data_IF_152455926650
#
_entry.id   IF_152455926650
#
_cell.length_a   1.000
_cell.length_b   1.000
_cell.length_c   1.000
_cell.angle_alpha   90.00
_cell.angle_beta   90.00
_cell.angle_gamma   90.00
#
_symmetry.space_group_name_H-M   'P 1'
#
loop_
_entity.id
_entity.type
_entity.pdbx_description
1 polymer ?
#
# COMPACT_ATOMS: atom_id res chain seq x y z
N UNK A 1 0.41 19.87 -2.70
CA UNK A 1 0.08 19.28 -1.88
C UNK A 1 0.41 19.36 -0.80
N UNK A 2 -0.45 19.72 0.88
CA UNK A 2 0.04 19.93 1.87
C UNK A 2 0.68 18.46 2.74
N UNK A 3 2.26 18.99 2.82
CA UNK A 3 2.78 17.84 4.03
C UNK A 3 2.37 16.62 4.45
N UNK A 4 1.32 17.32 5.37
CA UNK A 4 0.31 16.55 6.16
C UNK A 4 -0.65 15.68 5.66
N UNK A 5 -1.14 15.61 4.50
CA UNK A 5 -1.84 14.95 3.92
C UNK A 5 -1.18 13.71 2.99
N UNK A 6 0.21 13.79 2.67
CA UNK A 6 1.29 13.05 2.17
C UNK A 6 1.31 12.18 3.34
N UNK A 7 1.71 12.39 4.35
CA UNK A 7 1.66 11.81 5.88
C UNK A 7 0.37 10.75 6.07
N UNK A 8 -0.35 11.36 5.80
CA UNK A 8 -1.85 10.49 6.05
C UNK A 8 -2.11 9.60 5.06
N UNK A 9 -1.54 9.37 4.20
CA UNK A 9 -1.59 8.96 2.66
C UNK A 9 -0.67 7.56 3.45
N UNK A 10 0.62 8.28 3.31
CA UNK A 10 1.66 6.91 3.85
C UNK A 10 1.42 6.49 4.80
N UNK A 11 0.79 6.52 5.88
CA UNK A 11 0.18 6.22 7.54
C UNK A 11 -0.73 5.09 6.91
N UNK A 12 -2.11 5.37 5.90
CA UNK A 12 -2.80 4.57 5.01
C UNK A 12 -1.77 3.43 4.42
N UNK A 13 -0.97 3.60 3.75
CA UNK A 13 -0.58 2.92 2.90
C UNK A 13 0.45 1.44 3.55
N UNK A 14 0.66 2.08 4.61
CA UNK A 14 1.69 1.33 5.93
C UNK A 14 0.46 0.39 6.37
N UNK A 15 -0.36 0.58 6.57
CA UNK A 15 -1.93 0.09 7.41
C UNK A 15 -1.89 0.53 8.84
N UNK A 16 -1.33 1.39 9.29
CA UNK A 16 -1.17 2.08 10.60
C UNK A 16 -2.67 2.84 10.85
N UNK A 17 -2.61 3.07 12.23
CA UNK A 17 -4.00 3.65 12.45
C UNK A 17 -3.84 4.69 13.37
N UNK A 18 -4.66 6.05 13.67
CA UNK A 18 -4.05 7.21 14.03
C UNK A 18 -3.84 6.69 15.69
N UNK A 19 -4.50 5.73 16.02
CA UNK A 19 -4.09 5.22 17.91
C UNK A 19 -2.83 4.66 17.47
N UNK A 20 -2.30 3.98 16.36
CA UNK A 20 -0.95 3.62 16.92
C UNK A 20 -0.16 4.34 16.35
N UNK A 21 0.19 5.32 15.55
CA UNK A 21 1.33 6.41 15.27
C UNK A 21 0.76 7.35 16.50
N UNK A 22 -0.37 7.48 17.71
CA UNK A 22 -0.58 8.39 18.24
C UNK A 22 0.46 7.59 19.68
N UNK A 23 0.20 6.39 19.40
CA UNK A 23 1.00 5.89 20.92
C UNK A 23 2.85 5.84 20.71
N UNK A 24 3.10 5.86 19.22
CA UNK A 24 4.52 6.47 18.90
C UNK A 24 4.79 7.63 19.31
N UNK A 25 4.48 8.49 19.03
CA UNK A 25 4.13 9.55 19.19
C UNK A 25 4.18 10.29 20.94
N UNK A 26 3.56 9.01 21.68
CA UNK A 26 3.38 9.48 23.00
C UNK A 26 2.00 10.73 23.56
N UNK A 27 1.00 10.12 22.38
CA UNK A 27 -0.31 11.02 22.03
C UNK A 27 -1.27 10.69 22.15
N UNK A 28 -2.53 10.75 22.12
CA UNK A 28 -3.54 10.59 21.86
C UNK A 28 -3.96 10.76 20.14
N UNK A 29 -5.20 9.67 20.22
CA UNK A 29 -5.61 9.63 18.28
C UNK A 29 -6.12 10.62 17.62
N UNK A 30 -6.32 11.60 18.67
CA UNK A 30 -7.30 13.01 18.28
C UNK A 30 -6.15 14.03 18.32
N UNK A 31 -5.02 14.13 19.16
CA UNK A 31 -4.26 15.14 19.15
C UNK A 31 -3.48 14.71 17.82
N UNK A 32 -3.32 13.64 16.92
CA UNK A 32 -2.56 12.97 16.21
C UNK A 32 -3.14 13.11 14.88
N UNK A 33 -4.83 13.11 14.93
CA UNK A 33 -5.87 13.64 13.89
C UNK A 33 -5.40 14.71 13.63
N UNK A 34 -5.35 15.62 14.66
CA UNK A 34 -5.40 16.98 14.32
C UNK A 34 -3.86 17.58 13.41
N UNK A 35 -2.64 16.94 14.49
CA UNK A 35 -1.41 17.20 13.31
C UNK A 35 -1.56 16.16 11.52
N UNK A 36 -2.14 15.44 11.92
CA UNK A 36 -2.00 15.21 9.98
C UNK A 36 -3.08 15.80 9.47
N UNK A 37 -4.26 16.96 10.22
CA UNK A 37 -4.59 18.04 9.65
C UNK A 37 -3.97 19.30 9.05
N UNK A 38 -2.85 19.19 9.72
CA UNK A 38 -2.02 20.73 10.10
C UNK A 38 -3.02 21.77 10.99
N UNK A 39 -3.85 21.19 11.60
CA UNK A 39 -4.51 22.00 12.71
C UNK A 39 -3.61 22.11 13.94
N UNK A 40 -2.31 21.15 14.28
CA UNK A 40 -1.59 21.61 14.95
C UNK A 40 0.05 21.32 14.21
N UNK A 41 0.96 21.58 14.72
CA UNK A 41 2.19 21.69 14.26
C UNK A 41 3.26 20.58 14.90
N UNK A 42 3.46 19.31 13.71
CA UNK A 42 4.35 18.18 14.01
C UNK A 42 5.93 19.12 14.54
N UNK A 43 6.64 18.47 15.24
CA UNK A 43 7.90 19.22 15.47
C UNK A 43 8.84 18.06 14.47
N UNK A 44 10.16 18.57 15.00
CA UNK A 44 10.84 17.97 13.93
C UNK A 44 11.42 16.68 14.71
N UNK A 45 11.64 16.33 16.04
CA UNK A 45 11.57 15.25 16.80
C UNK A 45 10.55 14.21 16.29
N UNK A 46 9.03 14.75 16.21
CA UNK A 46 8.05 13.80 16.25
C UNK A 46 8.24 13.25 14.59
N UNK A 47 8.27 13.89 13.62
CA UNK A 47 8.44 13.62 12.38
C UNK A 47 9.30 12.47 12.14
N UNK A 48 11.05 12.45 12.79
CA UNK A 48 11.56 11.75 12.79
C UNK A 48 11.25 10.27 13.33
N UNK A 49 10.50 10.31 14.58
CA UNK A 49 9.60 9.11 15.23
C UNK A 49 9.00 8.68 14.23
N UNK A 50 8.13 9.40 13.50
CA UNK A 50 6.88 8.82 12.10
C UNK A 50 8.06 8.26 11.29
N UNK A 51 8.69 9.01 10.91
CA UNK A 51 9.58 8.53 9.42
C UNK A 51 10.54 6.92 9.96
N UNK A 52 10.92 6.84 11.43
CA UNK A 52 11.46 5.44 11.71
C UNK A 52 10.19 4.81 11.86
N UNK A 53 8.79 4.84 12.60
CA UNK A 53 7.56 3.89 12.61
C UNK A 53 7.44 3.66 10.94
N UNK A 54 7.28 4.66 10.51
CA UNK A 54 6.86 4.24 8.65
C UNK A 54 7.72 3.70 7.86
N UNK A 55 9.25 3.41 8.45
CA UNK A 55 10.48 3.12 8.04
C UNK A 55 10.84 3.57 6.16
N UNK A 56 10.42 4.90 6.47
CA UNK A 56 10.69 6.18 5.01
C UNK A 56 11.34 6.94 5.69
N UNK A 57 12.67 7.58 4.72
CA UNK A 57 13.56 8.69 5.16
C UNK A 57 12.76 9.96 5.14
N UNK A 58 13.23 10.70 6.19
CA UNK A 58 12.07 12.16 6.05
C UNK A 58 11.99 13.33 5.12
N UNK A 59 13.36 13.02 4.17
CA UNK A 59 12.88 14.06 3.07
C UNK A 59 11.93 13.23 2.58
N UNK A 60 11.09 11.87 2.35
CA UNK A 60 10.09 11.49 1.39
C UNK A 60 8.87 12.34 1.87
N UNK A 61 8.93 12.20 3.19
CA UNK A 61 7.79 12.73 3.55
C UNK A 61 7.55 14.10 3.69
N UNK A 62 8.91 14.69 3.71
CA UNK A 62 8.92 16.38 3.51
C UNK A 62 8.61 16.89 2.45
N UNK A 63 9.89 16.21 1.58
CA UNK A 63 9.72 16.69 0.17
C UNK A 63 9.17 15.86 -1.17
N UNK A 64 7.53 15.75 -0.65
CA UNK A 64 6.54 15.00 -1.54
C UNK A 64 6.20 16.14 -2.73
N UNK A 65 7.32 17.23 -3.04
CA UNK A 65 7.02 17.87 -4.48
C UNK A 65 7.34 16.69 -5.21
N UNK A 66 6.03 16.12 -6.38
CA UNK A 66 5.79 15.12 -7.41
C UNK A 66 6.92 15.00 -7.76
N UNK A 67 8.07 14.04 -7.68
CA UNK A 67 9.43 13.21 -7.96
C UNK A 67 9.05 12.06 -8.55
N UNK A 68 7.89 12.04 -9.32
CA UNK A 68 6.82 11.76 -10.73
C UNK A 68 6.66 11.89 -12.11
N UNK A 69 7.33 12.69 -12.10
CA UNK A 69 8.16 12.81 -13.65
C UNK A 69 8.57 11.88 -14.46
N UNK A 70 8.28 10.95 -15.43
CA UNK A 70 9.37 10.56 -16.38
C UNK A 70 9.93 8.87 -15.26
N UNK A 71 9.41 7.77 -15.71
CA UNK A 71 9.65 7.23 -17.09
C UNK A 71 8.23 5.47 -16.57
N UNK A 72 7.05 5.72 -17.34
CA UNK A 72 6.88 5.58 -18.57
C UNK A 72 5.56 5.44 -18.56
N UNK A 73 4.89 5.79 -20.28
CA UNK A 73 3.56 6.20 -20.29
C UNK A 73 3.21 4.44 -20.45
N UNK A 74 1.98 4.89 -19.91
CA UNK A 74 0.66 4.24 -19.85
C UNK A 74 -0.54 4.58 -19.09
N UNK A 75 -1.44 5.07 -19.57
CA UNK A 75 -2.67 5.03 -18.58
C UNK A 75 -3.13 3.76 -18.57
N UNK A 76 -4.23 3.20 -17.12
CA UNK A 76 -5.12 3.31 -16.79
C UNK A 76 -5.74 3.44 -15.61
N UNK A 77 -6.77 3.71 -15.67
CA UNK A 77 -7.53 3.93 -14.21
C UNK A 77 -7.76 3.06 -13.30
N UNK A 78 -7.46 2.86 -12.31
CA UNK A 78 -7.75 1.74 -10.52
C UNK A 78 -6.89 1.24 -10.11
N UNK A 79 -7.20 2.09 -9.06
CA UNK A 79 -6.91 0.82 -7.30
C UNK A 79 -5.09 0.73 -7.62
N UNK A 80 -4.64 1.72 -6.95
CA UNK A 80 -2.98 1.83 -6.68
C UNK A 80 -2.51 1.05 -5.54
N UNK A 81 -2.44 -0.40 -6.16
CA UNK A 81 -1.83 -1.23 -5.09
C UNK A 81 0.03 -1.37 -5.64
N UNK A 82 0.58 -0.73 -4.58
CA UNK A 82 1.81 -0.43 -4.47
C UNK A 82 2.75 -1.61 -4.90
N UNK A 83 2.37 -2.23 -5.89
CA UNK A 83 3.70 -3.67 -6.19
C UNK A 83 4.74 -3.62 -6.47
N UNK A 84 5.31 -2.15 -6.65
CA UNK A 84 6.69 -1.78 -6.88
C UNK A 84 7.82 -2.81 -6.68
N UNK A 85 7.90 -3.56 -5.73
CA UNK A 85 9.12 -4.25 -4.91
C UNK A 85 8.90 -6.07 -4.63
N UNK A 86 8.08 -6.33 -5.53
CA UNK A 86 8.02 -7.72 -5.81
C UNK A 86 9.10 -8.56 -6.07
N UNK A 87 10.39 -9.23 -5.11
CA UNK A 87 10.91 -9.91 -6.18
C UNK A 87 10.62 -11.14 -7.07
N UNK A 88 11.27 -11.23 -8.12
CA UNK A 88 11.19 -11.84 -9.69
C UNK A 88 10.45 -13.57 -9.31
N UNK A 89 11.16 -14.09 -8.53
CA UNK A 89 10.66 -15.20 -7.31
C UNK A 89 9.56 -15.43 -7.29
N UNK A 90 8.95 -14.85 -6.21
CA UNK A 90 7.29 -14.59 -6.08
C UNK A 90 6.92 -14.38 -7.16
N UNK A 91 7.04 -14.00 -7.98
CA UNK A 91 6.14 -13.79 -9.02
C UNK A 91 5.96 -15.09 -10.25
N UNK A 92 7.55 -15.56 -10.37
CA UNK A 92 7.75 -16.62 -10.88
C UNK A 92 6.98 -17.96 -10.04
N UNK A 93 6.75 -17.90 -8.49
CA UNK A 93 5.83 -18.66 -8.16
C UNK A 93 4.60 -18.91 -8.09
N UNK A 94 3.85 -17.22 -8.06
CA UNK A 94 2.67 -16.75 -7.84
C UNK A 94 2.23 -17.57 -9.62
N UNK A 95 2.71 -17.08 -10.44
CA UNK A 95 2.67 -17.69 -12.22
C UNK A 95 2.01 -18.99 -11.76
N UNK A 96 3.27 -19.75 -11.55
CA UNK A 96 3.27 -21.27 -11.55
C UNK A 96 1.80 -21.59 -10.73
N UNK A 97 1.35 -21.14 -9.75
CA UNK A 97 0.16 -21.39 -9.12
C UNK A 97 -0.91 -21.40 -9.71
N UNK A 98 -1.54 -19.88 -9.88
CA UNK A 98 -2.27 -19.90 -11.29
C UNK A 98 -2.29 -20.14 -12.15
N UNK A 99 -0.87 -21.07 -13.61
CA UNK A 99 -1.62 -21.81 -13.99
C UNK A 99 -1.72 -23.25 -13.38
N UNK A 100 -1.49 -23.85 -12.60
CA UNK A 100 -1.61 -25.08 -12.01
C UNK A 100 -3.56 -25.47 -11.33
N UNK A 101 -3.93 -24.18 -11.13
CA UNK A 101 -5.04 -23.84 -10.46
C UNK A 101 -5.93 -23.82 -11.87
N UNK A 102 -5.65 -22.68 -12.92
CA UNK A 102 -6.62 -22.52 -14.45
C UNK A 102 -6.72 -24.04 -14.93
N UNK A 103 -5.35 -24.97 -15.13
CA UNK A 103 -5.40 -25.87 -15.63
C UNK A 103 -6.86 -26.85 -14.45
N UNK A 104 -5.95 -27.40 -13.25
CA UNK A 104 -7.01 -28.07 -12.85
C UNK A 104 -8.92 -27.65 -12.75
N UNK A 105 -9.18 -26.13 -12.59
CA UNK A 105 -10.73 -25.69 -13.33
C UNK A 105 -11.26 -25.81 -14.70
N UNK A 106 -10.17 -26.14 -15.51
CA UNK A 106 -10.32 -26.91 -16.81
C UNK A 106 -10.76 -28.17 -17.14
N UNK A 107 -9.97 -28.85 -15.84
CA UNK A 107 -10.79 -30.19 -15.89
C UNK A 107 -11.59 -30.56 -15.45
N UNK A 108 -11.99 -30.15 -14.06
CA UNK A 108 -13.22 -30.08 -13.94
C UNK A 108 -14.67 -29.65 -14.17
N UNK A 109 -13.95 -28.37 -14.95
CA UNK A 109 -14.86 -28.40 -16.16
C UNK A 109 -15.28 -29.34 -17.44
N UNK A 110 -14.18 -29.69 -17.55
CA UNK A 110 -14.41 -30.90 -18.80
C UNK A 110 -15.73 -31.89 -18.06
N UNK A 111 -14.99 -32.36 -17.05
CA UNK A 111 -15.75 -33.31 -16.57
C UNK A 111 -16.98 -33.19 -15.79
N UNK A 112 -17.09 -32.13 -15.39
CA UNK A 112 -18.73 -31.43 -15.20
C UNK A 112 -19.95 -31.47 -16.56
N UNK A 113 -19.00 -31.37 -17.50
CA UNK A 113 -19.70 -30.97 -18.64
C UNK A 113 -20.42 -32.63 -19.34
N UNK A 114 -19.06 -33.30 -19.05
CA UNK A 114 -18.99 -35.15 -19.36
C UNK A 114 -20.31 -35.33 -18.74
N UNK A 115 -20.46 -35.34 -17.18
CA UNK A 115 -21.60 -35.67 -16.09
C UNK A 115 -22.63 -34.99 -16.60
N UNK A 116 -22.93 -33.87 -17.00
CA UNK A 116 -24.69 -33.38 -17.68
C UNK A 116 -24.67 -33.84 -18.81
N UNK A 117 -23.79 -34.15 -19.67
CA UNK A 117 -24.34 -34.83 -20.74
C UNK A 117 -24.49 -36.42 -20.82
N UNK A 118 -23.90 -36.65 -19.91
CA UNK A 118 -24.53 -38.17 -19.29
C UNK A 118 -25.92 -38.34 -18.67
N UNK A 119 -26.57 -37.64 -18.23
CA UNK A 119 -27.66 -37.33 -17.23
C UNK A 119 -28.63 -37.05 -18.83
#
# INVERSE_FOLDING_TARGET
>A
MKIQENLKKLRIQMGFSQLQLGQILGTDASNYSRKERGKVKIYDDEWEKLAKALNVPLEDIKDHQEKSALQSQDQLSGSHITYLNVPDFILETQQKYIEKLEKENMELLKENIKLKTLK
#
